data_IF_348897453688
#
_entry.id   IF_348897453688
#
_cell.length_a   1.000
_cell.length_b   1.000
_cell.length_c   1.000
_cell.angle_alpha   90.00
_cell.angle_beta   90.00
_cell.angle_gamma   90.00
#
_symmetry.space_group_name_H-M   'P 1'
#
loop_
_entity.id
_entity.type
_entity.pdbx_description
1 polymer ?
#
# COMPACT_ATOMS: atom_id res chain seq x y z
N UNK A 1 -2.41 20.93 -13.85
CA UNK A 1 -2.72 19.31 -14.77
C UNK A 1 -2.07 19.62 -15.94
N UNK A 2 -1.40 18.86 -16.31
CA UNK A 2 -0.96 19.18 -17.93
C UNK A 2 -1.48 17.73 -18.24
N UNK A 3 -0.87 17.09 -20.17
CA UNK A 3 -1.41 15.95 -20.56
C UNK A 3 0.13 15.78 -21.12
N UNK A 4 0.33 14.35 -20.74
CA UNK A 4 1.53 13.54 -21.83
C UNK A 4 0.85 12.62 -22.34
N UNK A 5 0.63 12.92 -23.70
CA UNK A 5 0.07 11.88 -24.51
C UNK A 5 -1.98 11.76 -23.93
N UNK A 6 -1.94 10.11 -23.51
CA UNK A 6 -3.18 10.23 -23.38
C UNK A 6 -3.21 9.86 -21.52
N UNK A 7 -1.67 10.33 -21.04
CA UNK A 7 -1.95 10.49 -19.17
C UNK A 7 -1.87 12.22 -18.97
N UNK A 8 -2.86 12.03 -17.82
CA UNK A 8 -3.15 13.45 -17.25
C UNK A 8 -2.57 13.70 -15.69
N UNK A 9 -1.19 14.26 -16.27
CA UNK A 9 -0.27 14.71 -15.11
C UNK A 9 -0.67 15.71 -14.04
N UNK A 10 -1.13 15.33 -12.75
CA UNK A 10 -1.46 15.78 -11.55
C UNK A 10 -0.18 16.15 -10.84
N UNK A 11 -0.24 17.38 -10.53
CA UNK A 11 0.88 17.72 -9.21
C UNK A 11 0.37 18.09 -8.11
N UNK A 12 1.14 17.01 -7.21
CA UNK A 12 0.92 17.15 -5.94
C UNK A 12 1.44 18.17 -5.01
N UNK A 13 1.30 18.92 -3.97
CA UNK A 13 1.69 19.63 -3.16
C UNK A 13 3.28 18.87 -2.79
N UNK A 14 4.27 18.93 -2.32
CA UNK A 14 5.47 18.46 -1.85
C UNK A 14 5.10 18.71 -0.13
N UNK A 15 5.03 17.49 0.59
CA UNK A 15 5.26 17.08 1.85
C UNK A 15 6.57 18.25 2.09
N UNK A 16 6.25 18.55 3.67
CA UNK A 16 7.66 19.24 3.93
C UNK A 16 7.48 19.21 6.10
N UNK A 17 8.05 17.27 6.30
CA UNK A 17 8.15 17.88 7.75
C UNK A 17 9.45 17.95 7.83
N UNK A 18 9.48 19.12 8.56
CA UNK A 18 11.13 19.79 8.92
C UNK A 18 11.75 18.69 9.82
N UNK A 19 11.28 17.37 10.54
CA UNK A 19 12.03 16.76 10.95
C UNK A 19 12.90 15.87 10.34
N UNK A 20 12.41 15.71 8.82
CA UNK A 20 13.14 14.68 7.60
C UNK A 20 13.60 15.07 6.35
N UNK A 21 14.20 14.66 6.15
CA UNK A 21 15.25 15.14 4.70
C UNK A 21 14.43 14.87 2.99
N UNK A 22 14.59 15.95 2.28
CA UNK A 22 13.51 15.83 1.46
C UNK A 22 13.41 14.57 0.63
N UNK A 23 14.53 13.76 0.29
CA UNK A 23 14.04 12.48 -0.49
C UNK A 23 12.63 11.62 0.93
N UNK A 24 13.25 11.22 2.01
CA UNK A 24 12.33 11.02 2.85
C UNK A 24 10.82 11.43 2.78
N UNK A 25 10.41 12.77 2.81
CA UNK A 25 9.04 13.76 2.43
C UNK A 25 8.74 13.37 1.24
N UNK A 26 9.56 12.87 0.15
CA UNK A 26 9.13 12.61 -0.97
C UNK A 26 8.98 11.35 -1.49
N UNK A 27 9.65 10.49 -0.64
CA UNK A 27 9.29 8.93 -0.26
C UNK A 27 7.87 8.82 0.29
N UNK A 28 7.44 9.49 1.32
CA UNK A 28 6.14 9.47 2.15
C UNK A 28 5.20 10.09 1.23
N UNK A 29 5.21 11.16 0.89
CA UNK A 29 4.53 11.49 -0.31
C UNK A 29 3.56 10.93 -1.82
N UNK A 30 4.83 10.14 -2.29
CA UNK A 30 4.64 8.88 -3.23
C UNK A 30 3.54 7.37 -2.18
N UNK A 31 3.92 7.36 -1.08
CA UNK A 31 3.14 6.79 -0.60
C UNK A 31 1.67 6.67 0.19
N UNK A 32 1.88 8.03 0.53
CA UNK A 32 0.29 8.83 0.71
C UNK A 32 -0.17 8.58 -0.68
N UNK A 33 -0.06 9.21 -1.92
CA UNK A 33 -0.92 9.05 -2.72
C UNK A 33 -0.82 7.37 -3.20
N UNK A 34 -0.19 6.34 -3.21
CA UNK A 34 -0.57 5.33 -3.14
C UNK A 34 -2.12 4.59 -2.36
N UNK A 35 -1.53 5.00 -1.15
CA UNK A 35 -2.57 4.70 0.17
C UNK A 35 -3.64 5.28 -0.11
N UNK A 36 -3.79 6.51 0.16
CA UNK A 36 -4.73 7.31 0.80
C UNK A 36 -5.78 7.64 -1.02
N UNK A 37 -5.65 6.81 -2.18
CA UNK A 37 -6.02 7.29 -3.50
C UNK A 37 -7.33 7.80 -3.49
N UNK A 38 -8.21 7.92 -2.46
CA UNK A 38 -9.44 8.63 -1.97
C UNK A 38 -9.45 9.98 -2.11
N UNK A 39 -8.45 10.40 -1.56
CA UNK A 39 -8.20 12.00 -1.27
C UNK A 39 -7.73 13.15 -2.75
N UNK A 40 -7.38 11.55 -3.91
CA UNK A 40 -6.42 12.22 -4.72
C UNK A 40 -7.62 11.97 -6.32
N UNK A 41 -8.69 11.25 -6.24
CA UNK A 41 -9.15 10.64 -7.22
C UNK A 41 -10.69 11.10 -7.35
N UNK A 42 -11.03 11.16 -8.33
CA UNK A 42 -12.72 12.31 -8.54
C UNK A 42 -13.72 11.35 -7.94
N UNK A 43 -14.80 11.34 -7.42
CA UNK A 43 -15.61 10.55 -7.26
C UNK A 43 -16.32 10.05 -8.48
N UNK A 44 -16.32 10.20 -9.45
CA UNK A 44 -16.54 9.83 -10.72
C UNK A 44 -16.55 8.49 -10.86
N UNK A 45 -15.04 8.19 -10.52
CA UNK A 45 -14.42 6.49 -10.26
C UNK A 45 -14.65 5.68 -9.64
N UNK A 46 -15.05 4.41 -9.87
CA UNK A 46 -15.88 3.56 -8.73
C UNK A 46 -14.83 2.54 -8.13
N UNK A 47 -13.71 2.62 -9.22
CA UNK A 47 -12.00 1.73 -9.22
C UNK A 47 -11.14 2.46 -9.35
N UNK A 48 -10.21 1.99 -8.82
CA UNK A 48 -8.80 2.44 -9.08
C UNK A 48 -7.91 1.54 -9.61
N UNK A 49 -7.00 1.59 -10.37
CA UNK A 49 -5.35 0.84 -10.77
C UNK A 49 -4.27 1.44 -10.31
N UNK A 50 -3.98 0.83 -8.92
CA UNK A 50 -2.28 1.57 -8.94
C UNK A 50 -1.24 0.81 -9.00
N UNK A 51 -0.05 1.42 -9.68
CA UNK A 51 0.91 0.97 -10.59
C UNK A 51 2.07 1.34 -10.40
N UNK A 52 2.90 0.79 -9.35
CA UNK A 52 4.59 1.23 -9.25
C UNK A 52 5.11 1.98 -10.68
N UNK A 53 5.98 3.02 -10.51
CA UNK A 53 6.47 3.39 -11.90
C UNK A 53 7.54 2.90 -12.57
N UNK A 54 8.08 1.48 -12.15
CA UNK A 54 8.76 0.78 -12.27
C UNK A 54 8.45 -0.23 -12.96
N UNK A 55 7.14 -0.58 -13.14
CA UNK A 55 6.16 -1.83 -13.84
C UNK A 55 5.92 -1.31 -14.95
N UNK A 56 5.71 -2.27 -15.87
CA UNK A 56 5.30 -2.54 -17.28
C UNK A 56 4.28 -3.03 -17.58
N UNK A 57 3.23 -2.62 -18.00
CA UNK A 57 2.18 -3.40 -18.20
C UNK A 57 1.99 -3.72 -19.43
N UNK A 58 1.98 -5.14 -20.04
CA UNK A 58 2.01 -5.60 -21.48
C UNK A 58 0.88 -6.11 -21.76
N UNK A 59 0.12 -5.92 -20.79
CA UNK A 59 -1.47 -6.67 -21.76
C UNK A 59 -2.58 -5.44 -21.00
N UNK A 60 -3.90 -5.52 -21.48
CA UNK A 60 -5.19 -4.87 -21.03
C UNK A 60 -5.22 -4.74 -19.85
N UNK A 61 -5.41 -3.62 -18.66
CA UNK A 61 -6.14 -3.87 -17.90
C UNK A 61 -7.70 -4.31 -17.78
N UNK A 62 -8.19 -4.33 -18.66
CA UNK A 62 -9.74 -5.15 -18.59
C UNK A 62 -9.95 -6.53 -17.90
N UNK A 63 -9.08 -7.22 -18.18
CA UNK A 63 -9.48 -8.63 -17.45
C UNK A 63 -8.77 -8.74 -15.98
N UNK A 64 -8.16 -7.61 -15.05
CA UNK A 64 -7.76 -7.24 -14.29
C UNK A 64 -8.99 -6.86 -13.69
N UNK A 65 -9.85 -5.90 -14.31
CA UNK A 65 -10.71 -5.05 -13.56
C UNK A 65 -12.15 -6.11 -13.51
N UNK A 66 -11.78 -6.94 -14.24
CA UNK A 66 -12.81 -8.24 -14.31
C UNK A 66 -12.96 -9.03 -13.09
N UNK A 67 -12.19 -9.03 -12.41
CA UNK A 67 -11.95 -9.69 -11.36
C UNK A 67 -12.50 -8.58 -9.98
N UNK A 68 -12.65 -7.71 -10.08
CA UNK A 68 -13.75 -6.77 -9.58
C UNK A 68 -14.89 -6.87 -9.61
N UNK A 69 -15.58 -7.67 -10.78
CA UNK A 69 -16.91 -8.03 -10.64
C UNK A 69 -17.98 -8.22 -9.87
N UNK A 70 -17.58 -9.22 -8.93
CA UNK A 70 -17.95 -9.69 -7.64
C UNK A 70 -18.13 -9.47 -6.43
N UNK A 71 -18.16 -8.15 -6.44
CA UNK A 71 -18.36 -7.03 -5.65
C UNK A 71 -17.26 -7.12 -4.39
N UNK A 72 -15.79 -7.90 -4.62
CA UNK A 72 -14.36 -7.38 -4.22
C UNK A 72 -14.14 -6.20 -3.95
N UNK A 73 -13.76 -5.39 -2.94
CA UNK A 73 -13.31 -4.38 -3.15
C UNK A 73 -11.70 -4.03 -2.73
N UNK A 74 -11.28 -4.88 -2.99
CA UNK A 74 -10.14 -4.71 -3.47
C UNK A 74 -9.28 -6.22 -3.89
N UNK A 75 -7.94 -6.20 -4.56
CA UNK A 75 -7.12 -7.12 -4.87
C UNK A 75 -5.68 -6.40 -4.81
N UNK A 76 -4.67 -7.41 -5.31
CA UNK A 76 -3.22 -7.77 -4.99
C UNK A 76 -3.07 -8.86 -5.43
N UNK A 77 -1.34 -8.66 -5.69
CA UNK A 77 -0.83 -9.74 -6.01
C UNK A 77 0.10 -10.54 -4.82
N UNK A 78 -0.24 -11.58 -4.97
CA UNK A 78 1.13 -12.47 -4.11
C UNK A 78 2.38 -11.71 -3.83
N UNK A 79 2.97 -11.43 -2.90
CA UNK A 79 4.46 -11.36 -2.97
C UNK A 79 4.96 -13.10 -3.64
N UNK A 80 6.37 -12.79 -4.51
CA UNK A 80 6.61 -13.47 -5.20
C UNK A 80 8.07 -14.30 -4.41
N UNK A 81 8.45 -13.91 -3.07
CA UNK A 81 9.35 -14.68 -2.54
C UNK A 81 8.89 -15.05 -1.36
N UNK A 82 8.41 -14.24 -0.42
CA UNK A 82 8.01 -14.37 1.16
C UNK A 82 6.49 -14.84 1.13
N UNK A 83 6.37 -15.94 2.34
CA UNK A 83 5.06 -16.29 1.79
C UNK A 83 4.35 -15.82 3.03
N UNK A 84 4.65 -15.28 4.52
CA UNK A 84 4.18 -14.51 5.11
C UNK A 84 5.15 -12.37 5.39
N UNK A 85 4.12 -12.25 6.33
CA UNK A 85 4.97 -10.94 6.93
C UNK A 85 6.01 -10.76 7.61
N UNK A 86 6.13 -12.05 8.67
CA UNK A 86 7.11 -12.32 9.34
C UNK A 86 8.93 -12.54 8.62
N UNK A 87 8.44 -13.76 7.26
CA UNK A 87 9.85 -13.92 6.67
C UNK A 87 10.59 -12.45 6.05
N UNK A 88 9.54 -11.67 5.50
CA UNK A 88 9.77 -10.54 4.82
C UNK A 88 10.32 -9.38 6.01
N UNK A 89 9.73 -9.88 7.30
CA UNK A 89 10.11 -8.66 8.07
C UNK A 89 11.73 -9.60 9.01
N UNK A 90 11.97 -10.74 8.42
CA UNK A 90 13.22 -11.27 8.95
C UNK A 90 14.48 -11.13 7.92
N UNK A 91 14.22 -10.87 6.28
CA UNK A 91 14.46 -10.72 5.19
C UNK A 91 15.07 -9.24 5.10
N UNK A 92 14.36 -8.41 5.83
CA UNK A 92 14.67 -7.01 5.84
C UNK A 92 15.40 -6.75 7.29
N UNK A 93 16.06 -7.12 8.03
CA UNK A 93 16.61 -7.37 9.29
C UNK A 93 17.91 -7.86 8.45
N UNK A 94 18.61 -8.90 8.08
CA UNK A 94 19.09 -9.73 7.74
C UNK A 94 19.77 -8.86 6.50
N UNK A 95 19.15 -8.07 5.54
CA UNK A 95 19.71 -6.93 4.62
C UNK A 95 19.77 -5.73 5.15
N UNK A 96 19.83 -5.37 6.72
CA UNK A 96 20.03 -4.10 6.84
C UNK A 96 19.60 -2.62 6.49
N UNK A 97 17.99 -3.46 5.95
CA UNK A 97 17.06 -2.10 5.50
C UNK A 97 16.10 -1.48 6.41
N UNK A 98 16.41 -2.02 7.45
CA UNK A 98 14.85 -1.46 8.35
C UNK A 98 15.45 -1.29 10.13
N UNK A 99 15.14 -0.43 11.05
CA UNK A 99 15.49 -0.33 12.30
C UNK A 99 14.89 -1.44 13.03
N UNK A 100 15.58 -2.11 14.03
CA UNK A 100 15.34 -3.46 14.43
C UNK A 100 14.58 -3.17 15.51
N UNK A 101 14.64 -1.91 16.01
CA UNK A 101 13.61 -2.00 17.04
C UNK A 101 12.41 -1.17 17.24
N UNK A 102 12.63 -0.50 15.78
CA UNK A 102 11.44 -0.14 14.92
C UNK A 102 10.13 -1.42 14.62
N UNK A 103 10.91 -2.29 13.79
CA UNK A 103 10.26 -2.81 13.28
C UNK A 103 9.72 -4.31 14.47
N UNK A 104 10.79 -4.20 15.04
CA UNK A 104 9.77 -5.39 16.79
C UNK A 104 8.99 -4.86 16.83
N UNK A 105 9.06 -3.50 17.88
CA UNK A 105 7.55 -2.46 18.38
C UNK A 105 6.62 -2.57 17.16
N UNK A 106 6.45 -2.66 15.95
CA UNK A 106 5.76 -2.17 14.95
C UNK A 106 4.89 -4.40 14.92
N UNK A 107 5.89 -5.14 14.88
CA UNK A 107 5.45 -6.76 15.08
C UNK A 107 4.82 -6.93 16.07
N UNK A 108 5.26 -6.69 17.42
CA UNK A 108 4.26 -6.50 18.64
C UNK A 108 2.66 -6.53 18.66
N UNK A 109 2.95 -5.14 18.29
CA UNK A 109 1.20 -4.25 18.02
C UNK A 109 0.64 -5.40 16.87
N UNK A 110 1.48 -6.19 16.09
CA UNK A 110 0.32 -6.81 15.25
C UNK A 110 0.25 -8.19 16.25
N UNK A 111 1.04 -8.68 16.94
CA UNK A 111 0.37 -9.69 17.63
C UNK A 111 -0.33 -9.39 19.03
N UNK A 112 -0.76 -8.18 19.14
CA UNK A 112 -1.19 -7.82 19.99
C UNK A 112 -2.67 -7.27 19.81
N UNK A 113 -2.92 -7.76 17.95
CA UNK A 113 -3.93 -7.50 17.41
C UNK A 113 -4.49 -8.53 16.98
N UNK A 114 -4.01 -9.93 17.52
CA UNK A 114 -4.02 -11.15 17.34
C UNK A 114 -3.91 -11.71 15.93
N UNK A 115 -3.13 -11.16 14.87
CA UNK A 115 -2.44 -11.39 13.69
C UNK A 115 -1.75 -12.66 13.52
N UNK A 116 -2.25 -13.80 12.94
CA UNK A 116 -1.41 -14.82 12.98
C UNK A 116 -0.77 -15.50 12.09
N UNK A 117 -0.48 -14.26 10.77
CA UNK A 117 0.83 -14.14 9.86
C UNK A 117 0.28 -15.42 8.72
N UNK A 118 -0.79 -15.98 8.69
CA UNK A 118 -1.16 -17.31 7.91
C UNK A 118 -1.92 -17.00 6.87
N UNK A 119 -2.40 -15.64 6.23
CA UNK A 119 -2.72 -14.94 5.32
C UNK A 119 -2.20 -14.32 4.10
N UNK A 120 -0.70 -14.86 4.51
CA UNK A 120 0.25 -14.97 2.92
C UNK A 120 0.47 -13.33 3.27
N UNK A 121 0.96 -12.65 2.34
CA UNK A 121 2.10 -11.57 1.95
C UNK A 121 1.51 -10.82 0.61
N UNK A 122 1.13 -9.64 0.37
CA UNK A 122 0.92 -9.32 -0.74
C UNK A 122 2.54 -8.25 -1.62
N UNK A 123 2.51 -8.17 -2.72
CA UNK A 123 2.95 -7.73 -3.57
C UNK A 123 2.24 -5.81 -3.87
N UNK A 124 2.99 -5.15 -3.14
CA UNK A 124 1.88 -3.66 -3.06
C UNK A 124 2.11 -3.30 -4.93
N UNK A 125 3.02 -3.03 -5.80
CA UNK A 125 3.39 -2.51 -6.84
C UNK A 125 2.10 -2.70 -7.28
N UNK A 126 0.86 -3.29 -7.44
CA UNK A 126 -0.23 -2.89 -8.35
C UNK A 126 -1.31 -3.48 -7.43
N UNK A 127 -2.17 -2.42 -7.22
CA UNK A 127 -3.45 -2.52 -6.43
C UNK A 127 -4.22 -2.03 -7.33
N UNK A 128 -5.55 -2.64 -6.93
CA UNK A 128 -6.90 -2.91 -7.76
C UNK A 128 -7.83 -2.44 -6.29
N UNK A 129 -9.04 -1.31 -6.31
CA UNK A 129 -9.78 -0.95 -5.39
C UNK A 129 -10.71 -0.09 -5.65
N UNK A 130 -12.12 -0.23 -4.72
CA UNK A 130 -12.79 0.31 -4.79
C UNK A 130 -12.53 1.37 -4.27
N UNK A 131 -12.14 2.40 -4.27
CA UNK A 131 -11.43 3.68 -3.46
C UNK A 131 -12.14 4.54 -2.92
N UNK A 132 -13.65 4.63 -3.19
CA UNK A 132 -14.43 5.49 -2.62
C UNK A 132 -15.51 4.53 -1.51
N UNK A 133 -14.83 3.17 -1.74
CA UNK A 133 -16.24 2.49 -0.28
C UNK A 133 -15.10 2.41 0.97
N UNK A 134 -16.08 3.08 1.27
CA UNK A 134 -16.10 3.48 2.74
C UNK A 134 -14.82 2.39 3.59
N UNK A 135 -15.05 0.90 3.82
CA UNK A 135 -14.52 -0.09 3.95
C UNK A 135 -12.66 -0.18 3.40
N UNK A 136 -12.42 0.18 2.47
CA UNK A 136 -11.40 0.46 1.55
C UNK A 136 -11.02 1.72 2.14
N UNK A 137 -11.61 2.58 2.23
CA UNK A 137 -11.25 4.09 2.46
C UNK A 137 -10.31 3.81 4.50
N UNK A 138 -11.14 3.07 5.33
CA UNK A 138 -10.55 2.85 6.81
C UNK A 138 -9.66 2.22 6.55
N UNK A 139 -9.35 0.81 5.74
CA UNK A 139 -8.48 0.07 5.60
C UNK A 139 -6.85 0.73 5.11
N UNK A 140 -7.04 1.55 4.06
CA UNK A 140 -5.64 2.63 3.85
C UNK A 140 -5.67 3.41 4.66
N UNK A 141 -6.25 4.16 5.56
CA UNK A 141 -6.32 4.98 6.44
C UNK A 141 -5.50 4.40 7.70
N UNK A 142 -5.91 3.14 8.09
CA UNK A 142 -5.04 2.41 9.33
C UNK A 142 -3.84 1.83 8.38
N UNK A 143 -3.66 1.45 7.21
CA UNK A 143 -2.39 1.27 5.89
C UNK A 143 -1.66 1.88 6.19
N UNK A 144 -1.67 3.45 5.94
CA UNK A 144 -1.02 4.68 5.66
C UNK A 144 -0.80 5.07 7.41
N UNK A 145 -1.74 4.90 8.32
CA UNK A 145 -0.73 5.07 9.35
C UNK A 145 0.09 3.90 10.09
N UNK A 146 0.02 3.12 9.85
CA UNK A 146 0.87 2.02 10.33
C UNK A 146 1.90 1.91 9.67
N UNK A 147 2.31 2.25 8.27
CA UNK A 147 3.01 2.55 7.32
C UNK A 147 4.07 4.12 7.81
N UNK A 148 3.40 5.08 8.23
CA UNK A 148 4.02 6.45 8.40
C UNK A 148 4.66 6.14 9.98
N UNK A 149 4.13 5.65 10.72
CA UNK A 149 4.68 5.38 12.33
C UNK A 149 5.48 4.10 12.50
N UNK A 150 5.66 3.17 11.61
CA UNK A 150 6.36 1.70 11.09
C UNK A 150 7.78 1.99 10.67
N UNK A 151 8.14 0.74 9.56
CA UNK A 151 9.67 0.21 9.57
C UNK A 151 9.64 1.17 7.90
N UNK A 152 8.59 1.85 6.99
CA UNK A 152 8.36 2.41 5.75
C UNK A 152 8.36 1.12 4.75
N UNK A 153 7.79 0.37 5.24
CA UNK A 153 7.70 -0.92 4.39
C UNK A 153 6.43 -1.15 3.92
N UNK A 154 5.87 -0.91 3.09
CA UNK A 154 4.44 -1.15 3.21
C UNK A 154 4.26 -2.49 2.44
N UNK A 155 4.43 -3.77 2.49
CA UNK A 155 4.63 -5.05 2.29
C UNK A 155 4.05 -5.47 3.91
N UNK A 156 4.87 -5.31 5.27
CA UNK A 156 4.80 -5.33 6.20
C UNK A 156 3.55 -4.90 6.81
N UNK A 157 2.75 -3.93 6.84
CA UNK A 157 1.84 -3.61 7.38
C UNK A 157 0.28 -3.81 6.57
N UNK A 158 -0.08 -3.58 5.51
CA UNK A 158 -1.08 -4.22 4.86
C UNK A 158 -1.96 -5.54 5.42
N UNK A 159 -1.50 -6.63 4.98
CA UNK A 159 -1.82 -7.92 5.58
C UNK A 159 -2.61 -7.89 7.37
N UNK A 160 -1.66 -7.08 8.37
CA UNK A 160 -2.06 -6.48 9.64
C UNK A 160 -3.49 -6.05 9.64
N UNK A 161 -3.58 -5.17 9.07
CA UNK A 161 -4.13 -4.07 8.92
C UNK A 161 -6.01 -4.70 8.12
N UNK A 162 -5.90 -5.61 7.36
CA UNK A 162 -6.85 -6.00 6.70
C UNK A 162 -7.35 -7.29 7.42
N UNK A 163 -6.43 -8.31 8.82
CA UNK A 163 -6.82 -8.70 9.82
C UNK A 163 -7.38 -8.12 10.94
N UNK A 164 -6.75 -7.05 11.11
CA UNK A 164 -7.62 -5.95 11.98
C UNK A 164 -8.83 -5.29 11.26
N UNK A 165 -9.35 -5.14 10.51
CA UNK A 165 -10.51 -5.11 10.59
C UNK A 165 -11.55 -6.25 9.69
N UNK A 166 -11.13 -7.14 9.58
CA UNK A 166 -12.01 -8.19 9.38
C UNK A 166 -12.12 -8.20 7.47
N UNK A 167 -10.99 -7.79 7.11
CA UNK A 167 -11.11 -7.51 5.57
C UNK A 167 -10.99 -9.13 4.69
#
# INVERSE_FOLDING_TARGET
>A
ISEAGVWKVVHIPSLNIASRSEKENNILLSRRVKMLAHEYLPQGYDVSVYVDADMLLKESLSELLDTMADNRLMEACRHSYCASVKEEIDDLLDKCMVNALQIENQWQRYVEWGFKDNLGISENGLLIRRHHDARVIQLMELWWGEYQHGCLRDQVSLMPCMHRLGF
#
